data_IF_328556804432
#
_entry.id   IF_328556804432
#
_cell.length_a   1.000
_cell.length_b   1.000
_cell.length_c   1.000
_cell.angle_alpha   90.00
_cell.angle_beta   90.00
_cell.angle_gamma   90.00
#
_symmetry.space_group_name_H-M   'P 1'
#
loop_
_entity.id
_entity.type
_entity.pdbx_description
1 polymer ?
#
# COMPACT_ATOMS: atom_id res chain seq x y z
N UNK A 1 -29.77 24.48 -66.75
CA UNK A 1 -29.45 24.08 -67.89
C UNK A 1 -30.95 24.49 -69.21
N UNK A 2 -30.92 24.24 -70.59
CA UNK A 2 -31.93 24.01 -71.15
C UNK A 2 -31.76 22.92 -72.25
N UNK A 3 -33.79 22.47 -72.18
CA UNK A 3 -34.02 22.06 -73.51
C UNK A 3 -33.64 22.12 -74.64
N UNK A 4 -33.00 20.91 -75.18
CA UNK A 4 -31.94 21.19 -76.74
C UNK A 4 -33.58 21.11 -77.55
N UNK A 5 -34.63 20.86 -77.72
CA UNK A 5 -35.84 20.67 -78.16
C UNK A 5 -36.58 21.71 -78.33
N UNK A 6 -37.15 22.53 -76.88
CA UNK A 6 -38.27 23.97 -76.77
C UNK A 6 -37.15 24.55 -75.86
N UNK A 7 -36.08 24.79 -75.47
CA UNK A 7 -35.33 26.05 -74.97
C UNK A 7 -35.93 25.92 -73.47
N UNK A 8 -36.67 25.26 -73.13
CA UNK A 8 -37.41 25.76 -71.55
C UNK A 8 -35.67 25.08 -70.50
N UNK A 9 -35.96 26.21 -69.75
CA UNK A 9 -35.16 25.82 -68.83
C UNK A 9 -35.16 24.62 -67.58
N UNK A 10 -34.44 23.77 -67.95
CA UNK A 10 -34.28 22.54 -67.14
C UNK A 10 -33.18 22.12 -65.47
N UNK A 11 -33.50 21.70 -64.70
CA UNK A 11 -33.00 21.31 -63.64
C UNK A 11 -32.15 20.06 -63.77
N UNK A 12 -31.19 20.08 -62.91
CA UNK A 12 -30.19 18.54 -62.60
C UNK A 12 -30.95 17.11 -62.42
N UNK A 13 -32.33 17.18 -61.88
CA UNK A 13 -33.03 16.45 -61.35
C UNK A 13 -33.80 16.01 -62.31
N UNK A 14 -34.80 16.39 -63.17
CA UNK A 14 -35.73 16.52 -64.23
C UNK A 14 -35.00 15.12 -65.35
N UNK A 15 -35.75 14.48 -65.17
CA UNK A 15 -35.39 12.98 -66.21
C UNK A 15 -35.96 13.48 -67.41
N UNK A 16 -36.95 14.07 -67.99
CA UNK A 16 -37.75 14.52 -68.94
C UNK A 16 -38.08 16.02 -68.94
N UNK A 17 -37.91 16.85 -70.31
CA UNK A 17 -38.32 18.58 -69.81
C UNK A 17 -40.01 18.59 -69.84
N UNK A 18 -40.00 18.98 -68.90
CA UNK A 18 -41.79 19.47 -68.08
C UNK A 18 -42.38 19.72 -69.48
N UNK A 19 -41.81 20.55 -70.22
CA UNK A 19 -42.53 21.70 -71.70
C UNK A 19 -42.90 20.72 -72.49
N UNK A 20 -42.04 19.66 -72.67
CA UNK A 20 -42.01 18.67 -74.45
C UNK A 20 -42.09 17.46 -73.94
N UNK A 21 -41.59 17.40 -73.24
CA UNK A 21 -41.43 15.42 -72.84
C UNK A 21 -40.02 15.25 -73.36
N UNK A 22 -39.60 15.78 -73.56
CA UNK A 22 -38.00 15.79 -74.22
C UNK A 22 -37.08 14.88 -73.53
N UNK A 23 -36.00 13.65 -73.16
CA UNK A 23 -35.53 13.08 -72.05
C UNK A 23 -34.47 14.28 -71.81
N UNK A 24 -33.90 14.15 -70.89
CA UNK A 24 -33.28 15.31 -70.40
C UNK A 24 -31.96 14.71 -70.29
N UNK A 25 -31.13 14.34 -71.49
CA UNK A 25 -30.14 13.45 -71.57
C UNK A 25 -28.41 14.08 -70.39
N UNK A 26 -28.36 15.04 -70.20
CA UNK A 26 -27.18 15.44 -69.46
C UNK A 26 -27.84 14.98 -68.00
N UNK A 27 -29.24 15.24 -67.38
CA UNK A 27 -29.45 14.85 -65.97
C UNK A 27 -29.71 13.44 -65.66
N UNK A 28 -29.79 12.61 -67.08
CA UNK A 28 -29.83 11.18 -66.89
C UNK A 28 -29.17 10.43 -65.98
N UNK A 29 -27.42 10.92 -65.96
CA UNK A 29 -26.47 10.48 -65.49
C UNK A 29 -26.51 10.28 -64.27
N UNK A 30 -26.40 12.02 -63.74
CA UNK A 30 -26.70 12.39 -62.59
C UNK A 30 -27.70 11.64 -61.51
N UNK A 31 -29.09 11.76 -62.42
CA UNK A 31 -30.31 11.08 -61.61
C UNK A 31 -29.85 9.78 -60.91
N UNK A 32 -28.85 8.56 -62.07
CA UNK A 32 -29.03 7.50 -62.27
C UNK A 32 -27.66 7.14 -61.04
N UNK A 33 -26.91 8.25 -60.81
CA UNK A 33 -25.69 8.00 -60.17
C UNK A 33 -26.39 8.29 -58.87
N UNK A 34 -27.66 9.08 -58.50
CA UNK A 34 -28.05 9.46 -57.58
C UNK A 34 -29.15 8.70 -56.63
N UNK A 35 -29.32 7.26 -57.72
CA UNK A 35 -30.26 6.58 -57.44
C UNK A 35 -29.46 5.53 -56.62
N UNK A 36 -28.50 5.33 -57.61
CA UNK A 36 -27.46 4.19 -56.93
C UNK A 36 -26.79 4.60 -55.59
N UNK A 37 -26.39 5.75 -55.51
CA UNK A 37 -25.75 6.32 -53.97
C UNK A 37 -27.04 6.28 -53.00
N UNK A 38 -28.10 6.57 -52.68
CA UNK A 38 -29.09 6.39 -52.07
C UNK A 38 -29.32 4.99 -51.88
N UNK A 39 -29.06 4.09 -53.08
CA UNK A 39 -29.23 2.68 -52.77
C UNK A 39 -28.34 1.89 -51.90
N UNK A 40 -26.70 2.29 -52.40
CA UNK A 40 -25.48 2.11 -50.91
C UNK A 40 -25.85 2.44 -49.75
N UNK A 41 -26.46 3.62 -49.85
CA UNK A 41 -26.28 4.15 -48.73
C UNK A 41 -27.43 3.93 -47.55
N UNK A 42 -28.64 3.15 -47.78
CA UNK A 42 -29.76 2.56 -47.35
C UNK A 42 -29.13 1.17 -47.06
N UNK A 43 -28.39 0.22 -47.53
CA UNK A 43 -27.54 -0.72 -47.43
C UNK A 43 -27.00 -1.22 -46.40
N UNK A 44 -26.07 0.15 -46.51
CA UNK A 44 -25.17 0.29 -45.37
C UNK A 44 -25.45 0.88 -44.44
N UNK A 45 -26.04 1.36 -44.27
CA UNK A 45 -26.99 2.14 -43.09
C UNK A 45 -28.04 0.64 -42.76
N UNK A 46 -28.77 -0.19 -43.30
CA UNK A 46 -29.41 -1.58 -42.97
C UNK A 46 -28.42 -2.25 -42.42
N UNK A 47 -27.32 -2.88 -42.72
CA UNK A 47 -26.18 -3.30 -42.51
C UNK A 47 -25.65 -3.00 -40.86
N UNK A 48 -25.31 -1.57 -40.90
CA UNK A 48 -24.70 -1.21 -39.32
C UNK A 48 -25.50 -1.52 -38.63
N UNK A 49 -26.81 -1.26 -38.76
CA UNK A 49 -28.25 -0.81 -37.84
C UNK A 49 -28.47 -2.49 -37.70
N UNK A 50 -28.03 -3.65 -38.31
CA UNK A 50 -27.99 -5.23 -38.29
C UNK A 50 -27.31 -5.94 -37.14
N UNK A 51 -25.48 -4.98 -37.57
CA UNK A 51 -24.84 -5.37 -36.96
C UNK A 51 -24.63 -4.69 -35.88
N UNK A 52 -24.97 -3.75 -35.05
CA UNK A 52 -25.20 -2.98 -34.33
C UNK A 52 -25.99 -3.37 -32.96
N UNK A 53 -27.49 -3.58 -33.72
CA UNK A 53 -28.25 -4.74 -33.23
C UNK A 53 -27.86 -6.55 -32.71
N UNK A 54 -27.08 -6.75 -33.33
CA UNK A 54 -26.60 -8.28 -33.02
C UNK A 54 -25.89 -8.05 -31.84
N UNK A 55 -24.58 -7.44 -31.79
CA UNK A 55 -23.52 -6.75 -30.91
C UNK A 55 -24.47 -6.36 -29.19
N UNK A 56 -25.47 -5.35 -29.90
CA UNK A 56 -26.11 -5.50 -28.56
C UNK A 56 -26.95 -6.61 -27.81
N UNK A 57 -27.41 -7.41 -28.80
CA UNK A 57 -28.25 -8.34 -28.39
C UNK A 57 -27.72 -9.79 -27.63
N UNK A 58 -26.20 -10.01 -28.32
CA UNK A 58 -25.24 -10.85 -27.91
C UNK A 58 -24.15 -11.07 -27.13
N UNK A 59 -23.43 -10.04 -27.55
CA UNK A 59 -22.02 -9.86 -27.26
C UNK A 59 -22.07 -9.37 -25.99
N UNK A 60 -22.70 -7.76 -26.05
CA UNK A 60 -22.91 -6.85 -24.71
C UNK A 60 -23.61 -7.71 -23.35
N UNK A 61 -24.39 -8.71 -23.80
CA UNK A 61 -24.88 -9.21 -22.61
C UNK A 61 -24.11 -10.39 -21.37
N UNK A 62 -23.24 -11.14 -22.79
CA UNK A 62 -22.12 -12.24 -22.51
C UNK A 62 -20.92 -11.32 -21.87
N UNK A 63 -20.67 -10.32 -22.30
CA UNK A 63 -19.63 -9.35 -21.97
C UNK A 63 -19.53 -8.98 -20.58
N UNK A 64 -21.01 -8.76 -20.14
CA UNK A 64 -21.40 -8.20 -19.01
C UNK A 64 -21.40 -9.52 -17.74
N UNK A 65 -21.93 -10.65 -18.35
CA UNK A 65 -21.82 -11.73 -17.57
C UNK A 65 -20.63 -12.14 -17.09
N UNK A 66 -19.51 -12.20 -17.86
CA UNK A 66 -18.51 -12.72 -17.65
C UNK A 66 -17.97 -11.50 -16.63
N UNK A 67 -17.80 -10.01 -16.69
CA UNK A 67 -17.28 -9.25 -15.73
C UNK A 67 -18.12 -9.62 -14.51
N UNK A 68 -19.21 -9.73 -14.68
CA UNK A 68 -19.77 -10.08 -12.99
C UNK A 68 -19.12 -11.38 -12.19
N UNK A 69 -19.39 -12.34 -13.09
CA UNK A 69 -18.60 -13.23 -12.24
C UNK A 69 -17.10 -13.50 -12.37
N UNK A 70 -16.34 -12.47 -12.97
CA UNK A 70 -15.00 -12.24 -12.54
C UNK A 70 -15.24 -11.33 -11.03
N UNK A 71 -15.84 -10.59 -11.07
CA UNK A 71 -16.00 -9.74 -9.85
C UNK A 71 -16.89 -10.00 -9.06
N UNK A 72 -17.33 -11.28 -8.66
CA UNK A 72 -18.18 -11.94 -8.02
C UNK A 72 -16.91 -13.26 -7.28
N UNK A 73 -16.10 -13.56 -8.32
CA UNK A 73 -14.77 -14.40 -7.73
C UNK A 73 -13.63 -13.37 -6.90
N UNK A 74 -14.05 -12.00 -7.49
CA UNK A 74 -12.65 -11.01 -6.55
C UNK A 74 -13.63 -11.34 -5.33
N UNK A 75 -15.05 -10.83 -5.14
CA UNK A 75 -15.56 -10.46 -3.89
C UNK A 75 -15.07 -12.12 -3.18
N UNK A 76 -15.56 -12.52 -3.38
CA UNK A 76 -15.18 -14.09 -2.84
C UNK A 76 -14.04 -14.47 -2.13
N UNK A 77 -12.99 -13.87 -2.92
CA UNK A 77 -11.63 -14.08 -2.53
C UNK A 77 -11.24 -13.10 -1.67
N UNK A 78 -11.63 -11.73 -1.33
CA UNK A 78 -11.33 -10.52 -0.22
C UNK A 78 -12.70 -10.77 0.60
N UNK A 79 -13.80 -11.62 0.76
CA UNK A 79 -14.45 -11.91 1.95
C UNK A 79 -13.92 -13.25 2.61
N UNK A 80 -12.91 -14.27 2.44
CA UNK A 80 -12.29 -15.30 2.39
C UNK A 80 -11.27 -14.89 3.35
N UNK A 81 -10.33 -14.16 2.91
CA UNK A 81 -9.38 -13.24 3.25
C UNK A 81 -9.51 -12.58 4.05
N UNK A 82 -10.96 -11.79 4.04
CA UNK A 82 -11.19 -10.90 5.37
C UNK A 82 -11.97 -12.15 6.81
N UNK A 83 -12.10 -13.23 6.77
CA UNK A 83 -12.95 -14.11 7.38
C UNK A 83 -11.75 -14.89 8.23
N UNK A 84 -10.81 -15.12 7.03
CA UNK A 84 -9.67 -15.97 7.83
C UNK A 84 -8.81 -15.35 8.72
N UNK A 85 -8.76 -13.99 8.45
CA UNK A 85 -8.21 -12.98 9.67
C UNK A 85 -8.96 -13.20 11.23
N UNK A 86 -10.11 -13.16 10.65
CA UNK A 86 -10.96 -12.80 12.10
C UNK A 86 -11.11 -13.75 12.79
N UNK A 87 -11.51 -15.41 11.87
CA UNK A 87 -11.04 -16.34 12.63
C UNK A 87 -9.79 -16.45 13.27
N UNK A 88 -8.63 -16.50 12.51
CA UNK A 88 -7.29 -16.26 13.34
C UNK A 88 -7.02 -15.94 14.08
N UNK A 89 -7.43 -14.31 14.59
CA UNK A 89 -7.74 -13.68 15.52
C UNK A 89 -8.37 -14.22 16.61
N UNK A 90 -9.52 -14.21 16.40
CA UNK A 90 -10.69 -14.88 17.70
C UNK A 90 -9.88 -16.38 18.25
N UNK A 91 -9.61 -17.60 17.35
CA UNK A 91 -8.89 -18.54 17.82
C UNK A 91 -7.97 -18.46 18.51
N UNK A 92 -6.69 -17.22 18.30
CA UNK A 92 -5.33 -16.99 18.93
C UNK A 92 -5.47 -16.46 20.23
N UNK A 93 -6.94 -14.89 20.32
CA UNK A 93 -7.61 -14.59 21.53
C UNK A 93 -7.98 -16.02 22.61
N UNK A 94 -8.47 -16.37 22.16
CA UNK A 94 -9.56 -17.76 23.08
C UNK A 94 -7.89 -18.67 23.40
N UNK A 95 -6.90 -19.30 22.49
CA UNK A 95 -6.03 -19.55 22.70
C UNK A 95 -5.21 -18.79 24.15
N UNK A 96 -4.53 -17.85 24.14
CA UNK A 96 -3.92 -16.90 25.03
C UNK A 96 -4.55 -16.77 26.19
N UNK A 97 -6.10 -16.51 26.19
CA UNK A 97 -7.08 -16.25 27.30
C UNK A 97 -6.84 -17.82 28.59
N UNK A 98 -7.09 -19.31 27.56
CA UNK A 98 -6.58 -20.62 27.93
C UNK A 98 -5.63 -20.79 28.75
N UNK A 99 -4.43 -19.93 28.02
CA UNK A 99 -2.99 -20.90 28.12
C UNK A 99 -2.40 -19.62 29.09
N UNK A 100 -3.02 -17.97 29.65
CA UNK A 100 -2.50 -17.20 30.14
C UNK A 100 -1.16 -17.38 31.01
N UNK A 101 -1.22 -18.44 32.10
CA UNK A 101 -0.24 -18.66 32.95
C UNK A 101 0.79 -19.44 31.79
N UNK A 102 0.66 -20.45 31.67
CA UNK A 102 1.68 -21.17 30.95
C UNK A 102 2.04 -19.50 29.78
N UNK A 103 1.95 -19.25 28.82
CA UNK A 103 2.37 -18.14 28.28
C UNK A 103 3.41 -17.17 29.27
N UNK A 104 2.69 -16.92 29.97
CA UNK A 104 3.50 -15.83 30.91
C UNK A 104 4.32 -16.59 32.03
N UNK A 105 5.02 -17.69 32.30
CA UNK A 105 5.62 -17.96 32.52
C UNK A 105 7.02 -18.62 31.29
N UNK A 106 6.45 -18.83 30.04
CA UNK A 106 7.00 -18.79 29.07
C UNK A 106 7.96 -17.46 28.69
N UNK A 107 7.43 -16.41 28.76
CA UNK A 107 7.69 -14.24 28.62
C UNK A 107 8.85 -14.25 29.93
N UNK A 108 8.35 -15.15 30.66
CA UNK A 108 8.97 -14.90 31.81
C UNK A 108 10.09 -15.37 31.79
N UNK A 109 10.66 -16.81 31.89
CA UNK A 109 11.97 -17.56 31.41
C UNK A 109 12.52 -16.59 30.46
N UNK A 110 11.65 -16.00 28.94
CA UNK A 110 12.43 -15.35 28.20
C UNK A 110 13.28 -13.77 28.49
N UNK A 111 12.55 -13.46 29.48
CA UNK A 111 13.18 -11.92 29.97
C UNK A 111 13.97 -12.09 30.95
N UNK A 112 14.02 -13.21 31.63
CA UNK A 112 14.89 -13.62 32.57
C UNK A 112 16.14 -14.13 32.11
N UNK A 113 15.94 -14.57 31.07
CA UNK A 113 17.58 -15.06 29.55
C UNK A 113 18.18 -13.97 29.18
N UNK A 114 17.10 -12.80 29.23
CA UNK A 114 17.38 -11.73 28.29
C UNK A 114 17.44 -11.53 26.76
N UNK A 115 16.45 -12.57 26.87
CA UNK A 115 15.58 -13.15 24.85
C UNK A 115 14.50 -12.05 24.57
N UNK A 116 14.75 -10.88 24.30
CA UNK A 116 14.11 -9.93 24.38
C UNK A 116 13.38 -9.53 23.01
N UNK A 117 14.16 -10.19 22.34
CA UNK A 117 13.74 -10.00 20.34
C UNK A 117 12.76 -10.87 20.55
N UNK A 118 12.84 -12.03 21.04
CA UNK A 118 11.58 -13.32 21.00
C UNK A 118 10.38 -12.69 21.70
N UNK A 119 10.66 -12.17 23.03
CA UNK A 119 9.50 -11.22 23.53
C UNK A 119 8.60 -10.51 22.81
N UNK A 120 9.63 -9.84 22.26
CA UNK A 120 8.56 -8.77 21.19
C UNK A 120 8.25 -9.29 20.12
N UNK A 121 8.67 -10.18 19.58
CA UNK A 121 8.09 -11.24 18.37
C UNK A 121 6.58 -11.72 18.82
N UNK A 122 6.76 -12.44 19.96
CA UNK A 122 5.61 -13.11 20.51
C UNK A 122 4.71 -12.25 20.82
N UNK A 123 4.66 -10.65 21.35
CA UNK A 123 3.74 -9.31 21.78
C UNK A 123 3.47 -8.76 20.67
N UNK A 124 3.89 -8.73 19.16
CA UNK A 124 3.45 -8.28 18.17
C UNK A 124 2.60 -9.74 16.96
N UNK A 125 3.46 -10.86 17.24
CA UNK A 125 2.73 -11.73 16.18
C UNK A 125 1.62 -12.48 16.90
N UNK A 126 2.04 -12.98 18.21
CA UNK A 126 0.81 -13.80 18.95
C UNK A 126 0.03 -13.13 19.70
N UNK A 127 0.15 -11.81 20.14
CA UNK A 127 -0.31 -11.01 20.89
C UNK A 127 -0.09 -11.45 22.54
N UNK A 128 0.94 -11.79 22.67
CA UNK A 128 1.50 -12.95 24.11
C UNK A 128 2.16 -11.68 24.63
N UNK A 129 2.02 -11.37 25.92
CA UNK A 129 2.10 -10.13 26.54
C UNK A 129 1.85 -10.56 28.19
N UNK A 130 3.14 -9.92 29.00
CA UNK A 130 3.14 -9.60 30.52
C UNK A 130 1.74 -8.80 30.35
N UNK A 131 1.17 -9.22 31.73
CA UNK A 131 -0.18 -8.67 31.79
C UNK A 131 0.63 -7.81 33.15
N UNK A 132 0.04 -6.72 33.47
CA UNK A 132 0.52 -5.61 34.50
C UNK A 132 -0.77 -5.11 35.79
N UNK A 133 -0.68 -4.35 36.53
CA UNK A 133 -1.61 -3.28 36.96
C UNK A 133 -1.69 -2.24 36.16
N UNK A 134 -3.15 -2.28 35.41
CA UNK A 134 -3.74 -1.20 34.58
C UNK A 134 -3.02 -1.91 33.14
N UNK A 135 -4.36 -1.50 32.26
CA UNK A 135 -4.48 -2.29 30.41
C UNK A 135 -2.81 -1.76 29.84
N UNK A 136 -1.66 -1.15 30.31
CA UNK A 136 -0.44 -0.60 29.70
C UNK A 136 0.62 -0.59 30.31
N UNK A 137 0.73 -1.43 31.44
CA UNK A 137 1.78 -1.26 32.59
C UNK A 137 2.94 -1.58 32.13
N UNK A 138 3.66 -3.06 30.69
CA UNK A 138 4.46 -2.93 30.07
C UNK A 138 5.09 -2.16 28.87
N UNK A 139 3.97 -1.45 28.71
CA UNK A 139 4.10 -0.56 27.39
C UNK A 139 5.29 0.20 27.10
N UNK A 140 5.76 0.47 28.15
CA UNK A 140 7.15 1.22 27.61
C UNK A 140 8.37 -0.05 27.73
N UNK A 141 8.45 -0.92 28.21
CA UNK A 141 9.25 -2.34 28.51
C UNK A 141 9.24 -2.60 26.66
N UNK A 142 8.15 -2.89 25.76
CA UNK A 142 7.89 -3.12 24.80
C UNK A 142 8.23 -2.27 24.21
N UNK A 143 8.35 -0.37 23.88
CA UNK A 143 8.56 0.52 23.01
C UNK A 143 10.20 0.61 23.36
N UNK A 144 10.81 0.53 24.32
CA UNK A 144 12.02 0.21 24.57
C UNK A 144 12.66 -0.89 23.89
N UNK A 145 12.18 -1.77 24.13
CA UNK A 145 12.53 -3.38 23.34
C UNK A 145 12.42 -3.29 21.35
N UNK A 146 11.13 -2.37 21.31
CA UNK A 146 11.23 -2.34 19.76
C UNK A 146 12.45 -0.83 19.37
N UNK A 147 12.89 -0.20 19.70
CA UNK A 147 13.89 1.01 19.90
C UNK A 147 15.10 -0.16 19.96
N UNK A 148 15.29 -0.38 20.81
CA UNK A 148 16.57 -1.69 20.44
C UNK A 148 16.87 -2.17 19.38
N UNK A 149 15.93 -3.17 18.81
CA UNK A 149 15.58 -3.78 17.69
C UNK A 149 15.70 -2.94 16.56
N UNK A 150 15.23 -1.93 16.34
CA UNK A 150 14.98 -0.96 15.07
C UNK A 150 17.01 -0.44 15.22
N UNK A 151 17.03 -0.26 16.82
CA UNK A 151 18.20 0.74 16.63
C UNK A 151 19.77 -0.41 15.95
N UNK A 152 19.57 -1.46 16.33
CA UNK A 152 20.42 -2.72 15.82
C UNK A 152 20.28 -2.88 14.31
N UNK A 153 19.26 -3.22 13.76
CA UNK A 153 19.03 -2.95 12.40
C UNK A 153 19.33 -2.07 11.61
N UNK A 154 19.21 -0.47 12.11
CA UNK A 154 19.35 0.64 11.55
C UNK A 154 20.79 0.86 11.55
N UNK A 155 21.99 0.22 12.78
CA UNK A 155 23.37 0.56 12.22
C UNK A 155 23.80 -0.82 11.68
N UNK A 156 23.33 -1.98 11.20
CA UNK A 156 23.36 -2.84 10.86
C UNK A 156 23.68 -2.70 9.18
N UNK A 157 22.42 -1.54 8.80
CA UNK A 157 21.82 -1.46 7.58
C UNK A 157 23.31 -0.12 7.11
N UNK A 158 23.70 0.78 8.09
CA UNK A 158 24.57 1.68 7.80
C UNK A 158 26.04 1.07 7.54
N UNK A 159 26.08 -0.18 7.94
CA UNK A 159 27.39 -0.75 7.21
C UNK A 159 27.70 -1.68 6.61
N UNK A 160 26.54 -2.31 6.33
CA UNK A 160 26.06 -3.43 5.19
C UNK A 160 25.09 -2.75 4.02
N UNK A 161 25.12 -1.68 3.47
CA UNK A 161 23.80 -0.96 2.76
C UNK A 161 23.36 -2.12 1.43
N UNK A 162 23.82 -2.76 0.83
CA UNK A 162 23.56 -4.56 0.25
C UNK A 162 22.33 -4.69 0.55
N UNK A 163 22.02 -4.98 1.97
CA UNK A 163 21.18 -6.21 2.91
C UNK A 163 19.93 -5.13 2.43
N UNK A 164 19.93 -3.68 1.84
CA UNK A 164 18.34 -3.17 1.72
C UNK A 164 18.67 -2.35 0.41
N UNK A 165 17.89 -2.41 -0.79
CA UNK A 165 18.02 -1.82 -1.67
C UNK A 165 17.37 -0.65 -1.29
N UNK A 166 16.42 0.03 -0.48
CA UNK A 166 15.95 0.97 0.07
C UNK A 166 16.27 1.68 0.94
N UNK A 167 17.63 1.39 2.03
CA UNK A 167 18.46 2.35 2.87
C UNK A 167 19.09 2.71 2.62
N UNK A 168 19.20 4.11 2.53
CA UNK A 168 20.89 4.88 2.80
C UNK A 168 21.15 5.28 3.91
N UNK A 169 22.45 5.25 3.66
CA UNK A 169 23.45 5.52 5.40
C UNK A 169 22.63 6.83 6.02
N UNK A 170 22.07 7.84 4.90
CA UNK A 170 21.37 8.54 6.06
C UNK A 170 20.11 7.80 6.34
N UNK A 171 19.50 7.30 6.20
CA UNK A 171 17.94 6.86 6.34
C UNK A 171 18.29 6.24 7.56
N UNK A 172 19.46 5.28 7.63
CA UNK A 172 19.98 4.25 9.12
C UNK A 172 20.00 4.97 9.88
N UNK A 173 21.17 6.22 9.23
CA UNK A 173 21.70 7.11 10.64
C UNK A 173 19.92 7.73 11.19
N UNK A 174 19.29 8.16 10.76
CA UNK A 174 17.77 9.28 11.56
C UNK A 174 17.14 7.83 11.67
N UNK A 175 16.96 6.74 11.40
CA UNK A 175 16.41 5.72 11.94
C UNK A 175 16.95 5.22 13.80
N UNK A 176 18.46 5.22 13.57
CA UNK A 176 19.08 5.14 14.10
C UNK A 176 18.75 6.25 16.23
N UNK A 177 18.89 7.08 14.69
CA UNK A 177 18.79 8.33 16.06
C UNK A 177 16.84 8.22 16.79
N UNK A 178 16.29 7.87 15.70
CA UNK A 178 14.76 7.73 16.82
C UNK A 178 14.70 7.31 17.44
N UNK A 179 14.95 5.36 17.06
CA UNK A 179 15.50 4.56 18.05
C UNK A 179 15.84 5.07 19.50
N UNK A 180 16.93 5.61 19.60
CA UNK A 180 17.68 6.33 20.96
C UNK A 180 16.57 6.82 21.30
N UNK A 181 16.20 7.92 20.64
CA UNK A 181 15.14 9.17 21.09
C UNK A 181 13.79 7.65 21.69
N UNK A 182 13.51 6.85 21.13
CA UNK A 182 12.69 6.01 21.82
C UNK A 182 12.85 5.14 22.76
N UNK A 183 13.80 4.38 23.15
CA UNK A 183 14.91 4.15 24.43
C UNK A 183 14.79 5.32 25.45
N UNK A 184 15.41 6.29 25.30
CA UNK A 184 15.78 7.21 26.17
C UNK A 184 14.03 7.74 26.58
N UNK A 185 13.20 8.26 25.80
CA UNK A 185 11.96 8.49 26.28
C UNK A 185 11.15 7.77 27.34
N UNK A 186 10.87 6.32 26.58
CA UNK A 186 10.38 5.25 27.64
C UNK A 186 11.29 5.02 28.96
N UNK A 187 12.43 5.13 29.06
CA UNK A 187 13.14 5.26 30.41
C UNK A 187 13.06 6.46 31.21
N UNK A 188 12.88 7.41 30.56
CA UNK A 188 12.50 8.75 31.74
C UNK A 188 10.54 8.79 32.07
N UNK A 189 9.66 7.46 31.55
CA UNK A 189 8.70 7.18 31.57
C UNK A 189 7.67 8.43 31.01
N UNK A 190 8.01 8.73 30.08
CA UNK A 190 7.61 10.36 29.34
C UNK A 190 5.93 9.78 28.93
N UNK A 191 5.75 8.46 29.15
CA UNK A 191 4.37 8.01 28.83
C UNK A 191 3.60 8.18 29.86
N UNK A 192 2.38 8.74 29.62
CA UNK A 192 1.30 8.83 30.32
C UNK A 192 0.37 7.45 31.44
N UNK A 193 1.28 6.24 31.01
CA UNK A 193 0.79 5.23 31.44
C UNK A 193 1.55 4.83 33.27
N UNK A 194 0.92 4.47 34.11
CA UNK A 194 1.64 3.80 35.05
C UNK A 194 2.11 2.58 34.36
N UNK A 195 3.29 2.34 35.17
CA UNK A 195 4.78 1.50 34.98
C UNK A 195 4.41 -0.10 35.88
N UNK A 196 4.38 -0.72 35.34
CA UNK A 196 4.60 -2.11 35.72
C UNK A 196 5.66 -2.57 36.59
N UNK A 197 5.83 -2.45 37.27
CA UNK A 197 7.40 -2.30 38.64
C UNK A 197 8.31 -3.33 38.36
N UNK A 198 7.69 -4.56 37.72
CA UNK A 198 7.97 -6.13 37.49
C UNK A 198 8.86 -5.54 36.25
N UNK A 199 8.22 -4.80 35.31
CA UNK A 199 8.94 -4.21 33.95
C UNK A 199 10.42 -3.80 34.21
N UNK A 200 10.23 -3.07 35.29
CA UNK A 200 11.80 -1.95 35.28
C UNK A 200 13.30 -2.68 35.18
N UNK A 201 13.33 -3.62 35.74
CA UNK A 201 14.71 -4.06 35.86
C UNK A 201 15.07 -4.64 34.81
N UNK A 202 14.36 -5.20 33.40
CA UNK A 202 14.52 -5.59 32.23
C UNK A 202 14.30 -4.20 31.50
N UNK A 203 13.69 -3.04 31.70
CA UNK A 203 13.89 -1.85 31.01
C UNK A 203 14.96 -1.44 31.14
N UNK A 204 16.12 -1.64 32.37
CA UNK A 204 17.36 -1.17 32.74
C UNK A 204 18.46 -2.04 32.15
N UNK A 205 17.87 -3.19 31.92
CA UNK A 205 18.95 -3.78 30.98
C UNK A 205 18.80 -3.76 29.17
N UNK A 206 17.59 -3.01 29.01
CA UNK A 206 17.87 -2.74 27.55
C UNK A 206 18.27 -1.41 27.32
N UNK A 207 18.06 -1.02 28.35
CA UNK A 207 19.09 0.69 28.36
C UNK A 207 20.51 0.56 28.63
N UNK A 208 20.78 -0.19 29.06
CA UNK A 208 22.53 -0.70 29.64
C UNK A 208 22.80 -1.72 28.17
N UNK A 209 22.08 -2.54 27.44
CA UNK A 209 22.58 -3.36 26.06
C UNK A 209 22.77 -1.85 25.03
N UNK A 210 21.61 -1.06 24.85
CA UNK A 210 22.05 -0.34 24.21
C UNK A 210 23.00 0.67 23.85
N UNK A 211 23.35 1.32 25.20
CA UNK A 211 24.21 1.71 25.50
C UNK A 211 26.04 1.09 25.43
N UNK A 212 25.81 -0.14 25.94
CA UNK A 212 27.00 -1.55 25.02
C UNK A 212 27.30 -1.02 23.67
N UNK A 213 26.06 -1.53 22.94
CA UNK A 213 26.31 -1.73 21.70
C UNK A 213 26.37 -0.24 21.34
N UNK A 214 26.47 0.84 21.37
CA UNK A 214 26.67 2.35 20.98
C UNK A 214 28.19 2.61 21.42
N UNK A 215 28.39 2.30 22.50
CA UNK A 215 29.90 2.01 22.46
C UNK A 215 30.57 1.25 21.22
N UNK A 216 30.37 -0.06 21.62
CA UNK A 216 30.92 -1.03 20.81
C UNK A 216 30.79 -0.83 19.24
N UNK A 217 29.55 -0.10 18.55
CA UNK A 217 29.83 -0.21 16.93
C UNK A 217 29.30 1.13 16.84
N UNK A 218 29.23 2.21 17.43
CA UNK A 218 28.96 3.75 17.05
C UNK A 218 30.08 5.07 17.25
N UNK A 219 31.23 4.10 18.36
CA UNK A 219 32.33 4.89 19.21
C UNK A 219 32.18 6.03 20.29
N UNK A 220 30.59 5.49 20.64
CA UNK A 220 29.95 6.67 22.02
C UNK A 220 31.01 6.41 23.21
N UNK A 221 31.16 7.43 23.53
CA UNK A 221 32.01 7.18 25.04
C UNK A 221 31.05 7.36 25.97
N UNK A 222 31.48 7.03 27.42
CA UNK A 222 29.94 6.79 28.44
C UNK A 222 29.78 8.30 28.87
N UNK A 223 30.05 9.29 28.56
CA UNK A 223 29.66 10.81 29.13
C UNK A 223 28.52 11.03 27.36
N UNK A 224 28.69 10.42 26.63
CA UNK A 224 27.47 10.70 25.44
C UNK A 224 26.44 9.29 25.94
N UNK A 225 26.79 8.47 25.97
CA UNK A 225 25.24 7.45 26.72
C UNK A 225 24.79 8.57 27.55
N UNK A 226 25.16 9.02 28.95
CA UNK A 226 24.49 9.88 30.14
C UNK A 226 24.11 10.89 29.28
N UNK A 227 24.86 11.74 28.67
CA UNK A 227 23.70 12.75 28.00
C UNK A 227 22.87 12.53 27.30
N UNK A 228 22.31 10.77 26.30
CA UNK A 228 21.40 11.06 25.64
C UNK A 228 19.77 11.05 26.02
N UNK A 229 19.89 11.35 27.13
CA UNK A 229 18.62 11.44 28.01
C UNK A 229 17.88 12.45 27.84
N UNK A 230 18.73 13.98 27.68
CA UNK A 230 18.62 15.08 27.33
C UNK A 230 18.44 15.87 26.10
N UNK A 231 18.84 14.78 25.64
CA UNK A 231 19.20 15.14 24.02
C UNK A 231 17.76 14.95 22.85
N UNK A 232 17.38 16.50 21.92
CA UNK A 232 16.53 16.00 20.98
C UNK A 232 16.77 15.06 19.74
N UNK A 233 16.44 14.84 18.82
CA UNK A 233 16.14 14.13 17.69
C UNK A 233 17.49 13.97 16.45
N UNK A 234 17.67 15.52 16.53
CA UNK A 234 18.34 16.48 15.96
C UNK A 234 19.89 16.30 16.37
N UNK A 235 19.85 16.46 17.44
CA UNK A 235 21.24 16.50 18.69
C UNK A 235 22.02 15.21 18.66
N UNK A 236 20.87 14.41 18.51
CA UNK A 236 21.07 13.21 18.40
C UNK A 236 21.82 12.61 16.87
N UNK A 237 21.20 13.00 16.14
CA UNK A 237 21.75 12.59 14.99
C UNK A 237 23.19 13.23 14.69
N UNK A 238 23.30 14.28 15.13
CA UNK A 238 24.62 15.11 15.20
C UNK A 238 25.26 14.72 15.67
N UNK A 239 24.86 14.07 17.12
CA UNK A 239 26.07 12.86 18.09
C UNK A 239 26.49 12.09 17.34
N UNK A 240 25.72 11.08 17.08
CA UNK A 240 25.64 9.73 15.86
C UNK A 240 26.48 10.09 15.01
N UNK A 241 26.54 11.05 13.91
CA UNK A 241 26.96 11.40 13.02
C UNK A 241 28.69 11.62 13.33
N UNK A 242 28.24 12.32 14.14
CA UNK A 242 30.17 13.02 14.42
C UNK A 242 30.73 11.50 15.29
N UNK A 243 29.85 10.72 15.83
CA UNK A 243 30.90 9.25 16.41
C UNK A 243 30.89 8.03 15.44
N UNK A 244 30.08 8.28 14.71
CA UNK A 244 30.28 7.25 13.00
C UNK A 244 31.26 7.44 12.24
N UNK A 245 31.58 8.94 11.98
CA UNK A 245 31.96 9.16 10.77
C UNK A 245 33.47 9.99 11.18
N UNK A 246 34.21 10.58 12.87
CA UNK A 246 35.37 10.57 12.72
C UNK A 246 35.98 9.03 13.44
N UNK A 247 36.24 8.30 12.14
CA UNK A 247 37.21 7.40 11.96
C UNK A 247 38.80 8.15 12.40
N UNK A 248 39.11 7.89 13.76
CA UNK A 248 40.55 8.78 14.10
C UNK A 248 41.50 7.22 13.37
#
# INVERSE_FOLDING_TARGET
>A
MKCKNCGAELTMLEKFCPNCGTPNEQSQQHIKDMEHYEHEFSDTQKEVVRNSKWFIKYIAPVTSLVIAGIAAVIVTIQANHLWGYNLAEQKQKKYNQTHEQEIKEHLQTLLDNGQYEEVYQLYTRLNQRMSGTGNSGWYDFYNMTEGYLRLRNAIMFYYNPELSEHYSKETALNNAAEAICMITGSAQGKSYRERAAESIPYMEDIKEKAGLFLKDYCNFTQADIDSLENRDRTSVIALLTRRMFDEE
#
